data_IF_961503939786
#
_entry.id   IF_961503939786
#
_cell.length_a   1.000
_cell.length_b   1.000
_cell.length_c   1.000
_cell.angle_alpha   90.00
_cell.angle_beta   90.00
_cell.angle_gamma   90.00
#
_symmetry.space_group_name_H-M   'P 1'
#
loop_
_entity.id
_entity.type
_entity.pdbx_description
1 polymer ?
#
# COMPACT_ATOMS: atom_id res chain seq x y z
N UNK A 1 -0.12 20.44 -4.36
CA UNK A 1 -0.76 19.60 -4.76
C UNK A 1 0.50 18.42 -5.54
N UNK A 2 0.54 17.41 -5.23
CA UNK A 2 1.63 16.84 -6.07
C UNK A 2 1.62 16.97 -7.51
N UNK A 3 2.65 16.78 -8.53
CA UNK A 3 2.18 17.27 -9.33
C UNK A 3 1.41 15.76 -10.37
N UNK A 4 0.47 15.81 -11.33
CA UNK A 4 0.41 14.63 -11.77
C UNK A 4 1.81 13.67 -12.42
N UNK A 5 2.62 14.42 -12.66
CA UNK A 5 4.01 13.85 -13.45
C UNK A 5 4.22 12.48 -12.06
N UNK A 6 4.63 13.55 -10.79
CA UNK A 6 5.13 12.84 -9.61
C UNK A 6 4.26 11.46 -9.46
N UNK A 7 2.89 11.25 -9.49
CA UNK A 7 2.23 10.03 -9.35
C UNK A 7 2.37 9.25 -9.95
N UNK A 8 2.52 9.13 -11.79
CA UNK A 8 2.80 9.00 -12.78
C UNK A 8 4.22 8.01 -12.65
N UNK A 9 5.39 8.77 -12.09
CA UNK A 9 6.76 8.19 -11.70
C UNK A 9 6.29 6.77 -10.50
N UNK A 10 5.99 7.26 -9.48
CA UNK A 10 5.91 6.49 -8.34
C UNK A 10 4.94 5.36 -8.81
N UNK A 11 3.88 5.14 -9.45
CA UNK A 11 2.92 4.53 -10.05
C UNK A 11 3.84 3.08 -10.74
N UNK A 12 4.76 4.10 -11.98
CA UNK A 12 5.59 3.78 -13.02
C UNK A 12 6.74 2.19 -11.96
N UNK A 13 6.90 3.03 -10.81
CA UNK A 13 7.86 2.57 -10.15
C UNK A 13 7.62 1.40 -9.36
N UNK A 14 6.57 1.67 -8.61
CA UNK A 14 5.66 0.68 -7.89
C UNK A 14 5.07 -0.47 -9.13
N UNK A 15 4.92 -0.22 -10.71
CA UNK A 15 4.49 -1.73 -11.53
C UNK A 15 5.91 -2.55 -11.78
N UNK A 16 7.07 -1.82 -11.69
CA UNK A 16 8.54 -2.34 -12.15
C UNK A 16 8.68 -3.29 -10.23
N UNK A 17 8.79 -2.88 -9.44
CA UNK A 17 8.73 -3.09 -8.18
C UNK A 17 7.70 -4.67 -7.87
N UNK A 18 6.50 -4.34 -8.10
CA UNK A 18 5.36 -5.52 -8.00
C UNK A 18 5.54 -6.50 -9.07
N UNK A 19 5.79 -6.33 -10.61
CA UNK A 19 6.80 -7.37 -11.52
C UNK A 19 7.16 -8.48 -11.12
N UNK A 20 8.58 -7.90 -10.29
CA UNK A 20 9.78 -8.23 -9.75
C UNK A 20 9.20 -9.20 -8.60
N UNK A 21 8.00 -8.79 -7.51
CA UNK A 21 7.97 -9.30 -6.12
C UNK A 21 7.17 -10.46 -6.68
N UNK A 22 6.01 -10.54 -7.39
CA UNK A 22 4.85 -11.31 -7.90
C UNK A 22 5.70 -12.23 -8.82
N UNK A 23 6.44 -12.23 -9.88
CA UNK A 23 7.20 -12.64 -10.79
C UNK A 23 8.14 -13.96 -9.52
N UNK A 24 7.87 -13.80 -8.14
CA UNK A 24 9.21 -14.70 -7.28
C UNK A 24 8.07 -16.20 -7.04
N UNK A 25 6.54 -15.50 -6.79
CA UNK A 25 6.13 -17.01 -6.96
C UNK A 25 5.15 -17.28 -7.86
N UNK A 26 4.79 -16.25 -9.38
CA UNK A 26 3.52 -16.71 -9.88
C UNK A 26 4.39 -16.39 -10.93
N UNK A 27 4.31 -17.68 -12.14
CA UNK A 27 4.39 -17.73 -13.16
C UNK A 27 3.57 -17.02 -14.37
N UNK A 28 3.89 -16.32 -15.40
CA UNK A 28 3.42 -15.83 -16.51
C UNK A 28 2.39 -14.81 -16.03
N UNK A 29 3.11 -13.76 -15.38
CA UNK A 29 1.85 -12.64 -14.81
C UNK A 29 2.03 -11.78 -15.72
N UNK A 30 1.01 -10.85 -16.23
CA UNK A 30 0.36 -9.37 -17.02
C UNK A 30 0.73 -8.27 -15.81
N UNK A 31 1.27 -7.59 -15.85
CA UNK A 31 1.13 -6.37 -14.84
C UNK A 31 0.68 -4.90 -15.80
N UNK A 32 -0.59 -4.56 -15.65
CA UNK A 32 -0.99 -3.18 -15.91
C UNK A 32 -0.97 -2.24 -15.23
N UNK A 33 -0.87 -0.70 -15.27
CA UNK A 33 -0.78 0.28 -14.44
C UNK A 33 -1.36 1.47 -15.02
N UNK A 34 -1.99 2.09 -14.48
CA UNK A 34 -3.44 2.77 -14.64
C UNK A 34 -2.93 4.20 -14.02
N UNK A 35 -3.21 5.51 -14.65
CA UNK A 35 -2.85 6.93 -13.63
C UNK A 35 -4.05 7.44 -14.36
N UNK A 36 -4.53 8.44 -13.19
CA UNK A 36 -6.04 9.01 -13.23
C UNK A 36 -5.14 10.06 -12.52
N UNK A 37 -5.98 11.59 -12.76
CA UNK A 37 -5.66 12.55 -11.61
C UNK A 37 -5.27 12.50 -10.22
N UNK A 38 -5.95 11.44 -9.56
CA UNK A 38 -5.51 11.66 -7.77
C UNK A 38 -5.40 10.10 -7.67
N UNK A 39 -5.05 9.23 -8.83
CA UNK A 39 -4.81 7.77 -8.23
C UNK A 39 -3.74 7.19 -9.28
N UNK A 40 -3.43 6.51 -9.03
CA UNK A 40 -2.42 5.36 -9.30
C UNK A 40 -2.28 4.11 -9.15
N UNK A 41 -2.90 3.09 -10.20
CA UNK A 41 -3.37 1.89 -10.10
C UNK A 41 -2.05 0.92 -11.04
N UNK A 42 -1.95 -0.23 -10.19
CA UNK A 42 -1.16 -1.55 -10.43
C UNK A 42 -2.08 -2.76 -10.44
N UNK A 43 -2.52 -3.76 -11.20
CA UNK A 43 -3.00 -4.70 -11.29
C UNK A 43 -2.36 -5.65 -11.66
N UNK A 44 -2.62 -6.92 -11.01
CA UNK A 44 -1.37 -8.05 -11.78
C UNK A 44 -2.68 -9.06 -11.66
N UNK A 45 -2.18 -10.13 -12.84
CA UNK A 45 -2.80 -10.42 -13.37
C UNK A 45 -2.72 -12.43 -13.42
N UNK A 46 -2.83 -13.01 -13.11
CA UNK A 46 -2.52 -14.72 -13.67
C UNK A 46 -3.47 -15.12 -13.84
N UNK A 47 -3.44 -15.70 -15.39
CA UNK A 47 -4.58 -16.88 -16.04
C UNK A 47 -5.80 -15.91 -15.75
N UNK A 48 -6.08 -14.50 -15.99
CA UNK A 48 -7.36 -13.87 -16.03
C UNK A 48 -7.67 -13.54 -14.71
N UNK A 49 -7.32 -13.91 -13.72
CA UNK A 49 -7.60 -13.26 -12.01
C UNK A 49 -6.52 -12.37 -11.82
N UNK A 50 -7.24 -11.60 -10.60
CA UNK A 50 -6.39 -10.58 -10.34
C UNK A 50 -5.34 -11.46 -8.72
N UNK A 51 -4.23 -11.19 -8.79
CA UNK A 51 -4.18 -11.87 -7.87
C UNK A 51 -3.23 -10.70 -6.97
N UNK A 52 -2.77 -9.93 -7.42
CA UNK A 52 -2.65 -8.91 -6.81
C UNK A 52 -3.11 -7.13 -7.60
N UNK A 53 -3.73 -6.49 -6.37
CA UNK A 53 -3.89 -5.04 -7.13
C UNK A 53 -3.38 -3.60 -5.94
N UNK A 54 -2.71 -2.88 -6.16
CA UNK A 54 -1.96 -2.14 -5.81
C UNK A 54 -2.67 -0.37 -6.05
N UNK A 55 -2.62 0.56 -5.30
CA UNK A 55 -3.14 1.57 -5.43
C UNK A 55 -1.94 2.52 -5.07
N UNK A 56 -1.38 3.63 -5.56
CA UNK A 56 -0.79 4.99 -4.96
C UNK A 56 -1.82 6.05 -5.14
N UNK A 57 -1.91 5.78 -3.81
CA UNK A 57 -2.85 7.55 -3.58
C UNK A 57 -2.58 8.61 -3.64
N UNK A 58 -3.52 9.38 -3.67
CA UNK A 58 -3.19 11.48 -3.15
C UNK A 58 -4.16 11.47 -2.22
N UNK A 59 -4.17 12.85 -1.77
CA UNK A 59 -5.05 13.23 -0.52
C UNK A 59 -6.66 13.30 -1.51
N UNK A 60 -6.82 13.35 -2.81
CA UNK A 60 -7.93 13.21 -4.00
C UNK A 60 -8.56 12.27 -3.61
N UNK A 61 -7.56 11.07 -3.55
CA UNK A 61 -8.19 9.90 -4.04
C UNK A 61 -8.57 9.17 -2.49
N UNK A 62 -7.88 9.25 -1.54
CA UNK A 62 -8.13 8.99 0.01
C UNK A 62 -9.77 9.68 0.53
N UNK A 63 -9.98 10.83 -0.31
CA UNK A 63 -11.24 11.41 0.07
C UNK A 63 -12.69 10.75 -0.25
N UNK A 64 -12.48 10.27 -1.57
CA UNK A 64 -13.29 9.47 -2.50
C UNK A 64 -14.15 8.18 -1.25
N UNK A 65 -15.76 8.90 -1.50
CA UNK A 65 -16.26 7.78 -0.82
C UNK A 65 -16.19 6.20 -1.15
N UNK A 66 -16.38 5.80 -0.37
CA UNK A 66 -15.94 4.29 0.20
C UNK A 66 -14.85 3.78 -0.50
N UNK A 67 -13.38 4.02 -0.22
CA UNK A 67 -12.13 3.66 -0.54
C UNK A 67 -11.62 2.73 0.27
N UNK A 68 -12.31 2.33 1.48
CA UNK A 68 -12.00 1.17 2.09
C UNK A 68 -12.86 -0.04 1.79
N UNK A 69 -13.89 0.19 1.13
CA UNK A 69 -14.76 -1.13 0.62
C UNK A 69 -14.11 -1.55 -0.51
N UNK A 70 -13.94 -0.62 -1.15
CA UNK A 70 -12.34 -0.78 -2.58
C UNK A 70 -11.44 -2.01 -1.90
N UNK A 71 -10.56 -1.16 -0.87
CA UNK A 71 -9.71 -2.33 -0.34
C UNK A 71 -10.59 -3.79 0.12
N UNK A 72 -11.29 -3.28 0.95
CA UNK A 72 -12.09 -4.88 1.64
C UNK A 72 -12.09 -6.14 0.01
N UNK A 73 -12.75 -5.26 -1.00
CA UNK A 73 -13.17 -6.82 -1.62
C UNK A 73 -11.41 -7.04 -3.02
N UNK A 74 -11.06 -6.27 -2.82
CA UNK A 74 -9.52 -7.45 -2.83
C UNK A 74 -9.07 -8.29 -1.47
N UNK A 75 -8.98 -7.69 -0.51
CA UNK A 75 -8.84 -8.78 0.39
C UNK A 75 -9.94 -9.96 0.15
N UNK A 76 -11.16 -9.68 0.13
CA UNK A 76 -11.82 -10.69 0.10
C UNK A 76 -11.41 -11.70 -1.21
N UNK A 77 -11.08 -11.18 -1.97
CA UNK A 77 -10.84 -11.59 -3.14
C UNK A 77 -9.93 -12.44 -2.95
N UNK A 78 -8.69 -12.38 -1.86
CA UNK A 78 -8.00 -13.39 -1.34
C UNK A 78 -6.46 -13.06 -2.64
N UNK A 79 -6.61 -11.77 -2.90
CA UNK A 79 -5.57 -10.62 -4.00
C UNK A 79 -5.00 -9.90 -2.72
N UNK A 80 -3.82 -10.02 -3.36
CA UNK A 80 -2.64 -9.01 -2.79
C UNK A 80 -2.68 -7.89 -2.84
N UNK A 81 -2.80 -7.04 -1.58
CA UNK A 81 -3.37 -5.71 -1.56
C UNK A 81 -2.50 -4.94 -1.26
N UNK A 82 -2.14 -3.65 -2.15
CA UNK A 82 -0.66 -3.11 -1.49
C UNK A 82 -1.57 -1.44 -1.56
N UNK A 83 -1.19 -0.48 -0.93
CA UNK A 83 -1.64 0.83 -0.70
C UNK A 83 -0.20 1.80 -0.46
N UNK A 84 0.17 2.39 -1.41
CA UNK A 84 0.97 3.78 -1.04
C UNK A 84 0.29 4.88 -0.56
N UNK A 85 0.23 5.68 -0.19
CA UNK A 85 -0.30 7.01 0.63
C UNK A 85 0.97 8.34 0.65
N UNK A 86 0.75 9.64 0.51
CA UNK A 86 1.46 10.84 1.10
C UNK A 86 1.89 10.62 2.60
N UNK A 87 3.11 10.66 3.07
CA UNK A 87 3.54 10.59 4.16
C UNK A 87 2.57 11.20 5.50
N UNK A 88 2.12 12.44 4.87
CA UNK A 88 1.22 13.07 5.71
C UNK A 88 -0.02 12.51 6.21
N UNK A 89 -0.59 11.38 5.19
CA UNK A 89 -1.60 10.81 5.64
C UNK A 89 -1.11 9.20 5.98
N UNK A 90 -0.18 9.20 6.37
CA UNK A 90 0.71 7.57 6.50
C UNK A 90 -0.04 7.05 7.93
N UNK A 91 -0.07 7.70 8.80
CA UNK A 91 -0.09 7.20 10.07
C UNK A 91 -2.17 7.32 10.23
N UNK A 92 -2.74 7.96 9.27
CA UNK A 92 -4.51 7.88 9.64
C UNK A 92 -4.88 6.59 8.69
N UNK A 93 -4.01 6.42 7.66
CA UNK A 93 -4.44 5.26 7.01
C UNK A 93 -4.14 4.06 7.01
N UNK A 94 -2.94 4.14 8.22
CA UNK A 94 -2.34 2.70 8.80
C UNK A 94 -3.57 2.67 9.75
N UNK A 95 -3.98 3.08 10.94
CA UNK A 95 -5.24 3.19 12.08
C UNK A 95 -6.22 2.42 11.06
N UNK A 96 -7.16 3.12 10.06
CA UNK A 96 -7.97 2.80 9.06
C UNK A 96 -7.87 0.81 8.67
N UNK A 97 -6.70 0.55 8.16
CA UNK A 97 -6.29 -0.07 7.80
C UNK A 97 -6.38 -1.31 8.28
N UNK A 98 -5.84 -1.14 9.78
CA UNK A 98 -5.73 -1.60 11.20
C UNK A 98 -7.56 -2.29 11.33
N UNK A 99 -8.37 -1.51 11.33
CA UNK A 99 -9.92 -1.36 11.42
C UNK A 99 -10.36 -2.55 10.74
N UNK A 100 -10.10 -2.46 9.12
CA UNK A 100 -10.32 -3.23 8.17
C UNK A 100 -9.81 -4.46 8.43
N UNK A 101 -8.70 -4.69 9.12
CA UNK A 101 -8.36 -6.03 9.13
C UNK A 101 -8.59 -6.72 10.42
N UNK A 102 -9.20 -5.88 11.37
CA UNK A 102 -9.24 -6.24 12.86
C UNK A 102 -10.33 -7.81 12.75
N UNK A 103 -10.46 -7.96 11.44
CA UNK A 103 -11.53 -9.51 12.10
C UNK A 103 -10.93 -10.83 11.19
N UNK A 104 -10.57 -10.07 10.08
CA UNK A 104 -10.49 -11.16 8.65
C UNK A 104 -8.97 -11.41 8.66
N UNK A 105 -7.52 -11.23 9.51
CA UNK A 105 -6.61 -11.31 9.25
C UNK A 105 -5.82 -11.53 8.02
N UNK A 106 -6.14 -10.90 7.07
CA UNK A 106 -5.72 -10.95 6.08
C UNK A 106 -4.42 -9.74 5.96
N UNK A 107 -3.62 -10.26 4.70
CA UNK A 107 -2.24 -9.53 4.77
C UNK A 107 -2.76 -8.25 3.75
N UNK A 108 -2.07 -7.13 3.94
CA UNK A 108 -1.72 -5.81 3.20
C UNK A 108 -0.49 -5.30 3.54
N UNK A 109 0.03 -4.63 2.09
CA UNK A 109 1.07 -3.73 2.47
C UNK A 109 0.85 -2.55 2.70
N UNK A 110 1.30 -1.95 3.33
CA UNK A 110 1.23 -0.08 3.58
C UNK A 110 2.99 0.28 3.24
N UNK A 111 2.76 1.57 2.30
CA UNK A 111 3.88 2.07 1.81
C UNK A 111 3.46 3.48 2.01
N UNK A 112 4.45 4.78 2.51
CA UNK A 112 4.11 6.10 2.08
C UNK A 112 4.91 6.62 1.25
N UNK A 113 4.64 7.80 0.67
CA UNK A 113 5.77 8.77 -0.04
C UNK A 113 6.27 9.85 0.23
N UNK A 114 7.30 10.21 0.80
CA UNK A 114 8.28 11.42 1.09
C UNK A 114 8.08 12.23 -0.21
N UNK A 115 7.90 13.75 0.31
CA UNK A 115 7.76 14.72 -1.24
C UNK A 115 8.52 14.57 -2.09
N UNK A 116 9.80 13.70 -2.15
CA UNK A 116 10.69 13.41 -3.43
C UNK A 116 10.10 12.37 -4.26
N UNK A 117 8.76 11.81 -3.83
CA UNK A 117 8.49 10.67 -4.20
C UNK A 117 9.11 9.31 -3.77
N UNK A 118 9.98 9.12 -2.88
CA UNK A 118 10.75 7.85 -2.76
C UNK A 118 9.41 7.15 -1.70
N UNK A 119 9.07 5.73 -1.96
CA UNK A 119 8.89 4.72 -1.26
C UNK A 119 9.26 4.44 -0.05
N UNK A 120 8.69 4.06 0.88
CA UNK A 120 9.34 3.71 2.17
C UNK A 120 7.98 2.84 2.41
N UNK A 121 8.43 1.57 3.10
CA UNK A 121 7.29 0.15 3.81
C UNK A 121 7.28 1.11 5.13
N UNK A 122 5.65 1.30 5.04
CA UNK A 122 4.78 1.24 6.46
C UNK A 122 4.83 0.36 7.30
N UNK A 123 5.90 0.13 7.85
CA UNK A 123 5.61 -1.06 8.98
C UNK A 123 5.16 -0.67 10.40
N UNK A 124 5.02 -1.17 11.87
CA UNK A 124 4.92 -0.87 12.99
C UNK A 124 6.10 0.16 13.59
N UNK A 125 7.49 0.09 13.20
CA UNK A 125 8.48 0.94 13.83
C UNK A 125 8.45 2.26 13.04
N UNK A 126 7.88 2.04 11.70
CA UNK A 126 8.02 3.62 10.80
C UNK A 126 6.98 4.02 11.22
N UNK A 127 5.40 3.65 11.23
CA UNK A 127 4.80 4.18 11.87
C UNK A 127 4.84 4.71 13.75
N UNK A 128 5.20 4.13 14.24
CA UNK A 128 6.17 5.59 15.62
C UNK A 128 6.82 5.79 15.19
N UNK A 129 7.41 5.84 14.32
CA UNK A 129 8.67 7.20 14.13
C UNK A 129 8.01 8.40 13.49
N UNK A 130 6.86 7.69 12.92
CA UNK A 130 6.02 9.20 12.31
C UNK A 130 4.84 9.75 13.14
N UNK A 131 4.89 8.94 14.54
CA UNK A 131 3.83 9.16 15.31
C UNK A 131 4.83 10.14 16.42
N UNK A 132 5.93 10.09 16.25
CA UNK A 132 7.10 10.97 17.34
C UNK A 132 6.66 10.27 18.53
N UNK A 133 6.69 8.92 18.85
CA UNK A 133 6.83 7.79 19.33
C UNK A 133 8.02 7.32 19.62
N UNK A 134 9.10 7.16 20.88
CA UNK A 134 10.31 6.30 20.91
C UNK A 134 9.92 4.74 20.31
N UNK A 135 11.19 4.00 19.98
CA UNK A 135 11.39 3.07 19.12
C UNK A 135 10.83 1.83 20.60
N UNK A 136 10.43 1.09 19.79
CA UNK A 136 9.50 -0.12 21.00
C UNK A 136 10.97 -0.72 21.16
N UNK A 137 11.09 -0.56 23.27
CA UNK A 137 12.07 -1.31 23.68
C UNK A 137 12.02 -2.72 23.13
N UNK A 138 13.34 -3.40 22.94
CA UNK A 138 12.90 -4.39 22.64
C UNK A 138 12.64 -5.50 24.53
N UNK A 139 11.12 -5.86 23.76
CA UNK A 139 10.75 -6.72 24.84
C UNK A 139 11.40 -7.90 25.71
N UNK A 140 12.78 -7.74 26.57
CA UNK A 140 13.00 -9.13 27.09
C UNK A 140 12.23 -9.64 28.27
N UNK A 141 11.34 -10.52 28.09
CA UNK A 141 10.96 -11.07 29.29
C UNK A 141 12.12 -11.59 29.94
N UNK A 142 12.16 -10.91 31.13
CA UNK A 142 13.34 -11.43 32.35
C UNK A 142 12.59 -12.52 32.67
N UNK A 143 13.11 -13.91 31.83
CA UNK A 143 12.83 -14.99 32.68
C UNK A 143 13.30 -15.53 33.89
N UNK A 144 12.13 -14.96 34.89
CA UNK A 144 12.44 -15.31 36.60
C UNK A 144 12.05 -16.96 36.48
#
# INVERSE_FOLDING_TARGET
MPSSRRLEDITRDRAEQTAKECGRHFDRITVKSEVTEDLGLVTVLQDGYIVSKEFVETDGSLGRPHRMSEYARILLGKARLVVAVPEARAVDVWLKMRELNRFWLFYYQLYYYDDEGRLHLLDRAEWRRLRGLPPERTWCPEVA
#
